data_IF_411472981731
#
_entry.id   IF_411472981731
#
_cell.length_a   1.000
_cell.length_b   1.000
_cell.length_c   1.000
_cell.angle_alpha   90.00
_cell.angle_beta   90.00
_cell.angle_gamma   90.00
#
_symmetry.space_group_name_H-M   'P 1'
#
loop_
_entity.id
_entity.type
_entity.pdbx_description
1 polymer ?
#
# COMPACT_ATOMS: atom_id res chain seq x y z
N UNK A 1 17.24 31.71 -9.15
CA UNK A 1 17.02 30.45 -8.28
C UNK A 1 15.95 29.42 -9.36
N UNK A 2 16.89 28.02 -9.56
CA UNK A 2 16.16 26.42 -9.44
C UNK A 2 15.21 26.26 -8.55
N UNK A 3 14.13 26.44 -8.79
CA UNK A 3 12.78 25.74 -8.15
C UNK A 3 13.09 24.59 -8.64
N UNK A 4 13.70 23.59 -7.36
CA UNK A 4 13.85 22.67 -7.27
C UNK A 4 12.39 21.76 -8.04
N UNK A 5 12.42 20.95 -8.94
CA UNK A 5 11.38 20.47 -9.21
C UNK A 5 10.57 18.84 -8.33
N UNK A 6 9.73 19.21 -8.04
CA UNK A 6 9.28 18.45 -6.95
C UNK A 6 9.23 16.89 -7.21
N UNK A 7 9.92 16.06 -6.86
CA UNK A 7 9.76 14.66 -7.07
C UNK A 7 8.14 14.29 -6.94
N UNK A 8 7.83 13.11 -7.34
CA UNK A 8 6.86 12.04 -6.66
C UNK A 8 6.99 12.36 -5.51
N UNK A 9 8.31 11.75 -4.87
CA UNK A 9 8.94 10.91 -3.35
C UNK A 9 8.30 12.14 -2.38
N UNK A 10 9.06 13.75 -2.83
CA UNK A 10 9.10 15.04 -2.11
C UNK A 10 7.42 15.34 -2.17
N UNK A 11 6.50 15.12 -2.82
CA UNK A 11 4.87 15.41 -2.50
C UNK A 11 4.35 14.61 -2.22
N UNK A 12 4.35 13.04 -1.94
CA UNK A 12 3.81 11.87 -1.32
C UNK A 12 4.40 12.06 0.23
N UNK A 13 5.66 12.93 0.64
CA UNK A 13 6.11 12.79 1.55
C UNK A 13 5.58 13.70 2.27
N UNK A 14 5.50 15.10 1.45
CA UNK A 14 4.19 15.92 1.78
C UNK A 14 3.28 15.57 2.53
N UNK A 15 1.97 15.11 1.58
CA UNK A 15 0.82 15.05 1.74
C UNK A 15 0.87 13.79 3.09
N UNK A 16 2.15 13.01 3.18
CA UNK A 16 2.04 12.06 4.46
C UNK A 16 1.94 12.69 5.58
N UNK A 17 3.11 13.71 5.30
CA UNK A 17 3.41 14.53 6.98
C UNK A 17 2.07 15.78 7.26
N UNK A 18 1.33 15.92 6.67
CA UNK A 18 0.36 16.90 6.85
C UNK A 18 -1.46 16.04 7.23
N UNK A 19 -1.59 15.21 6.44
CA UNK A 19 -2.81 14.17 6.22
C UNK A 19 -2.63 12.78 6.87
N UNK A 20 -1.55 12.58 7.41
CA UNK A 20 -1.44 10.86 8.17
C UNK A 20 -1.24 10.98 9.70
N UNK A 21 -1.62 9.81 10.06
CA UNK A 21 -0.78 10.00 12.00
C UNK A 21 0.59 9.30 11.29
N UNK A 22 1.71 10.12 12.41
CA UNK A 22 3.00 9.87 12.05
C UNK A 22 3.68 8.45 11.93
N UNK A 23 2.88 7.14 12.59
CA UNK A 23 3.64 6.14 12.82
C UNK A 23 3.59 5.43 10.99
N UNK A 24 2.25 5.91 10.45
CA UNK A 24 2.08 5.28 9.24
C UNK A 24 3.04 6.23 8.08
N UNK A 25 3.06 7.32 7.89
CA UNK A 25 4.08 8.37 7.73
C UNK A 25 5.15 8.05 7.15
N UNK A 26 6.06 7.74 8.62
CA UNK A 26 6.80 6.73 8.92
C UNK A 26 7.45 5.85 8.01
N UNK A 27 6.51 4.85 7.90
CA UNK A 27 6.80 3.58 7.45
C UNK A 27 6.25 3.85 5.70
N UNK A 28 5.96 4.79 5.21
CA UNK A 28 5.80 5.07 4.13
C UNK A 28 6.96 5.65 3.27
N UNK A 29 7.74 6.73 4.22
CA UNK A 29 9.27 7.13 3.83
C UNK A 29 10.19 6.44 4.05
N UNK A 30 10.17 5.15 4.59
CA UNK A 30 11.06 3.74 4.72
C UNK A 30 10.84 3.04 3.48
N UNK A 31 9.58 3.13 2.88
CA UNK A 31 9.29 2.42 1.77
C UNK A 31 9.38 3.01 0.33
N UNK A 32 9.50 4.21 0.32
CA UNK A 32 10.02 5.23 -0.50
C UNK A 32 11.40 5.16 -0.62
N UNK A 33 12.47 5.42 0.53
CA UNK A 33 13.60 5.14 0.58
C UNK A 33 14.20 3.55 -0.01
N UNK A 34 13.67 2.57 0.62
CA UNK A 34 13.77 1.08 0.22
C UNK A 34 13.69 1.01 -1.31
N UNK A 35 12.53 1.53 -2.16
CA UNK A 35 12.31 1.67 -3.51
C UNK A 35 13.30 2.60 -4.32
N UNK A 36 13.70 3.63 -3.66
CA UNK A 36 14.65 4.48 -4.30
C UNK A 36 16.41 3.66 -4.55
N UNK A 37 16.61 3.15 -3.08
CA UNK A 37 17.92 2.33 -2.79
C UNK A 37 18.12 0.45 -4.10
N UNK A 38 16.86 -0.17 -4.50
CA UNK A 38 16.73 -1.17 -5.05
C UNK A 38 16.96 -0.66 -6.76
N UNK A 39 16.01 0.64 -7.03
CA UNK A 39 16.10 0.81 -8.47
C UNK A 39 16.54 2.26 -8.74
N UNK A 40 17.18 2.71 -7.81
CA UNK A 40 18.11 3.57 -8.44
C UNK A 40 17.51 5.22 -9.02
N UNK A 41 16.28 5.18 -8.59
CA UNK A 41 15.29 6.53 -8.81
C UNK A 41 14.24 6.36 -7.65
N UNK A 42 13.54 7.30 -7.72
CA UNK A 42 11.97 7.40 -6.85
C UNK A 42 10.99 7.19 -8.11
N UNK A 43 9.59 7.21 -7.25
CA UNK A 43 8.78 6.75 -7.94
C UNK A 43 8.74 7.82 -9.58
N UNK A 44 8.05 7.34 -10.16
CA UNK A 44 7.96 8.15 -11.88
C UNK A 44 6.22 7.80 -11.89
N UNK A 45 5.71 9.05 -11.79
CA UNK A 45 4.44 8.74 -12.15
C UNK A 45 4.13 8.19 -13.21
N UNK A 46 4.39 8.62 -14.06
CA UNK A 46 4.52 8.19 -15.75
C UNK A 46 4.83 6.84 -15.98
N UNK A 47 5.03 5.97 -15.14
CA UNK A 47 5.73 4.62 -15.52
C UNK A 47 4.33 4.07 -15.57
N UNK A 48 4.35 3.04 -16.67
CA UNK A 48 3.49 1.90 -17.51
C UNK A 48 3.37 1.18 -16.46
N UNK A 49 2.66 1.01 -15.42
CA UNK A 49 1.95 0.09 -14.76
C UNK A 49 1.73 -1.11 -14.75
N UNK A 50 1.48 -1.72 -15.65
CA UNK A 50 0.96 -2.94 -16.94
C UNK A 50 1.90 -3.51 -16.81
N UNK A 51 3.48 -3.10 -16.79
CA UNK A 51 4.44 -4.04 -16.80
C UNK A 51 4.76 -4.77 -15.37
N UNK A 52 3.95 -4.61 -14.34
CA UNK A 52 3.91 -5.00 -12.97
C UNK A 52 2.70 -5.60 -12.31
N UNK A 53 1.58 -5.91 -13.18
CA UNK A 53 0.44 -6.71 -13.03
C UNK A 53 -1.06 -5.93 -13.10
N UNK A 54 -1.23 -4.65 -13.62
CA UNK A 54 -2.33 -4.45 -13.92
C UNK A 54 -2.77 -4.70 -15.19
N UNK A 55 -4.45 -4.48 -15.23
CA UNK A 55 -4.84 -4.72 -16.63
C UNK A 55 -4.83 -2.88 -17.50
N UNK A 56 -4.69 -2.22 -16.77
CA UNK A 56 -4.71 -0.39 -17.23
C UNK A 56 -3.54 -0.36 -16.74
N UNK A 57 -2.81 1.20 -17.76
CA UNK A 57 -1.99 1.88 -17.23
C UNK A 57 -2.54 2.89 -15.98
N UNK A 58 -2.83 2.28 -14.93
CA UNK A 58 -3.33 2.81 -13.14
C UNK A 58 -2.64 2.56 -12.08
N UNK A 59 -2.28 3.95 -11.57
CA UNK A 59 -1.70 3.79 -10.34
C UNK A 59 -2.85 3.21 -9.02
N UNK A 60 -4.00 3.87 -9.63
CA UNK A 60 -4.68 3.45 -8.47
C UNK A 60 -5.92 2.07 -8.73
N UNK A 61 -5.38 0.96 -10.12
CA UNK A 61 -5.58 -0.11 -9.52
C UNK A 61 -4.57 -1.29 -8.82
N UNK A 62 -3.58 -0.49 -9.58
CA UNK A 62 -2.57 -0.90 -8.58
C UNK A 62 -2.83 -1.28 -7.34
N UNK A 63 -3.01 0.33 -6.58
CA UNK A 63 -3.59 0.44 -5.38
C UNK A 63 -4.41 -1.19 -4.92
N UNK A 64 -5.18 -1.02 -5.83
CA UNK A 64 -6.48 -1.79 -5.71
C UNK A 64 -5.88 -3.40 -5.36
N UNK A 65 -5.09 -3.68 -6.20
CA UNK A 65 -4.06 -4.76 -6.48
C UNK A 65 -3.37 -4.89 -5.00
N UNK A 66 -2.86 -4.23 -4.41
CA UNK A 66 -1.97 -4.34 -3.51
C UNK A 66 -2.98 -4.43 -2.33
N UNK A 67 -4.24 -4.05 -2.46
CA UNK A 67 -5.40 -4.38 -0.94
C UNK A 67 -5.20 -6.17 -1.05
N UNK A 68 -5.55 -6.48 -2.51
CA UNK A 68 -6.10 -7.98 -2.52
C UNK A 68 -4.45 -8.58 -2.00
N UNK A 69 -3.46 -8.40 -2.22
CA UNK A 69 -2.18 -8.78 -1.87
C UNK A 69 -2.03 -8.78 -0.28
N UNK A 70 -2.37 -7.61 0.39
CA UNK A 70 -2.61 -7.02 1.91
C UNK A 70 -3.62 -8.14 2.29
N UNK A 71 -4.62 -8.83 1.88
CA UNK A 71 -5.79 -9.37 2.50
C UNK A 71 -4.57 -10.95 2.57
N UNK A 72 -4.18 -11.23 1.56
CA UNK A 72 -3.73 -12.30 1.26
C UNK A 72 -2.22 -12.98 2.69
N UNK A 73 -1.38 -11.54 2.26
CA UNK A 73 -0.43 -11.63 3.50
C UNK A 73 -1.09 -11.34 5.25
N UNK A 74 -1.77 -10.93 5.07
CA UNK A 74 -2.66 -11.22 6.89
C UNK A 74 -3.41 -12.19 6.79
N UNK A 75 -4.10 -13.36 6.11
CA UNK A 75 -4.32 -14.49 6.18
C UNK A 75 -3.23 -15.25 6.08
N UNK A 76 -2.32 -15.34 5.12
CA UNK A 76 -1.06 -15.80 5.35
C UNK A 76 -0.37 -15.88 6.37
N UNK A 77 -0.63 -14.68 7.45
CA UNK A 77 0.19 -14.77 8.85
C UNK A 77 -0.34 -15.66 9.99
N UNK A 78 -2.10 -15.51 9.61
CA UNK A 78 -2.77 -16.27 10.57
C UNK A 78 -2.74 -17.72 10.42
N UNK A 79 -2.35 -18.10 9.10
CA UNK A 79 -1.79 -19.75 8.65
C UNK A 79 -0.80 -20.02 9.39
N UNK A 80 0.16 -18.90 9.50
CA UNK A 80 1.53 -19.25 9.85
C UNK A 80 1.47 -19.18 11.69
N UNK A 81 0.47 -18.74 12.46
CA UNK A 81 0.06 -18.81 13.85
C UNK A 81 -0.62 -19.83 14.06
N UNK A 82 -1.21 -20.39 13.26
CA UNK A 82 -1.80 -21.79 13.38
C UNK A 82 -0.98 -23.25 13.11
N UNK A 83 0.15 -23.19 12.15
CA UNK A 83 1.11 -23.66 11.78
C UNK A 83 2.18 -24.25 13.24
N UNK A 84 2.09 -22.76 13.75
CA UNK A 84 3.22 -23.04 14.83
C UNK A 84 2.44 -23.11 16.30
N UNK A 85 1.13 -23.48 16.35
CA UNK A 85 0.44 -23.42 17.61
C UNK A 85 0.25 -22.54 18.42
N UNK A 86 0.80 -21.45 18.13
CA UNK A 86 0.37 -19.82 18.65
C UNK A 86 -0.47 -19.22 18.36
N UNK A 87 -2.11 -19.67 17.55
CA UNK A 87 -2.89 -18.56 17.45
C UNK A 87 -3.70 -19.32 19.09
N UNK A 88 -4.47 -17.83 18.67
CA UNK A 88 -5.53 -17.93 20.02
C UNK A 88 -6.76 -16.74 19.44
N UNK A 89 -8.04 -16.64 20.38
CA UNK A 89 -9.09 -16.33 19.85
C UNK A 89 -8.91 -14.77 19.63
N UNK A 90 -7.88 -13.58 19.92
CA UNK A 90 -7.72 -12.78 19.75
C UNK A 90 -6.86 -12.18 18.64
N UNK A 91 -5.83 -13.29 18.34
CA UNK A 91 -5.29 -13.32 16.82
C UNK A 91 -6.09 -13.66 15.56
N UNK A 92 -7.19 -14.31 15.97
CA UNK A 92 -8.44 -14.89 14.99
C UNK A 92 -9.20 -13.27 14.51
N UNK A 93 -9.30 -12.56 15.65
CA UNK A 93 -10.73 -11.33 15.53
C UNK A 93 -9.85 -10.74 14.95
N UNK A 94 -8.70 -9.94 15.54
CA UNK A 94 -7.22 -8.87 14.62
C UNK A 94 -7.31 -9.63 13.10
N UNK A 95 -7.17 -11.22 12.97
CA UNK A 95 -7.18 -10.96 11.24
C UNK A 95 -8.28 -10.81 10.89
N UNK A 96 -9.43 -11.10 11.14
CA UNK A 96 -10.42 -11.20 10.62
C UNK A 96 -11.30 -9.53 10.99
N UNK A 97 -10.83 -8.82 11.13
CA UNK A 97 -11.00 -7.46 11.83
C UNK A 97 -10.56 -6.79 10.28
N UNK A 98 -9.31 -6.49 10.13
CA UNK A 98 -8.47 -6.66 9.16
C UNK A 98 -8.76 -6.75 7.48
N UNK A 99 -8.89 -8.12 7.81
CA UNK A 99 -9.71 -8.52 6.35
C UNK A 99 -11.12 -8.25 5.82
N UNK A 100 -11.95 -7.60 7.34
CA UNK A 100 -13.18 -6.89 6.94
C UNK A 100 -12.67 -5.80 6.54
N UNK A 101 -11.92 -5.05 6.87
CA UNK A 101 -11.37 -3.32 6.96
C UNK A 101 -11.25 -3.35 5.48
N UNK A 102 -10.35 -3.92 5.06
CA UNK A 102 -9.31 -4.26 3.65
C UNK A 102 -10.70 -4.06 2.52
N UNK A 103 -11.44 -5.13 2.95
CA UNK A 103 -12.84 -5.46 2.01
C UNK A 103 -13.96 -4.03 1.87
N UNK A 104 -13.79 -3.24 3.12
CA UNK A 104 -14.59 -2.78 2.89
C UNK A 104 -13.94 -1.50 1.79
N UNK A 105 -12.36 -1.10 1.97
CA UNK A 105 -11.64 -0.23 1.33
C UNK A 105 -11.74 -0.39 -0.46
N UNK A 106 -11.01 -2.13 -0.23
CA UNK A 106 -11.82 -1.95 -2.09
C UNK A 106 -13.38 -1.84 -1.98
N UNK A 107 -14.06 -1.79 -1.77
CA UNK A 107 -15.50 -1.46 -1.93
C UNK A 107 -15.22 -0.33 -2.24
N UNK A 108 -14.64 0.84 -1.75
CA UNK A 108 -14.53 2.11 -2.17
C UNK A 108 -14.09 2.78 -3.36
N UNK A 109 -13.35 1.53 -3.95
CA UNK A 109 -12.71 1.83 -4.87
C UNK A 109 -13.76 1.77 -6.18
N UNK A 110 -14.43 0.62 -6.33
CA UNK A 110 -16.19 0.89 -6.60
C UNK A 110 -16.86 2.03 -6.60
N UNK A 111 -16.75 2.60 -5.75
CA UNK A 111 -17.74 4.15 -5.62
C UNK A 111 -17.14 4.97 -6.04
N UNK A 112 -15.88 5.40 -6.54
CA UNK A 112 -15.11 6.36 -7.25
C UNK A 112 -15.51 5.80 -8.91
N UNK A 113 -16.38 7.08 -9.92
CA UNK A 113 -16.45 6.92 -11.11
C UNK A 113 -14.90 6.59 -11.54
N UNK A 114 -14.61 5.44 -12.56
CA UNK A 114 -13.64 5.62 -13.64
C UNK A 114 -13.64 6.72 -14.66
N UNK A 115 -12.91 7.25 -14.83
CA UNK A 115 -13.12 8.70 -15.90
C UNK A 115 -13.28 7.44 -17.30
#
# INVERSE_FOLDING_TARGET
MTESVETANDYILNVCANELNPDLASAITARLEKGKEAYGHELQPLDDTTKWGTHFDSWLEMAEEEIADAIIYVLTNWLRLVKNRTDNKQHYWRTMYIVKTLSQLHEAFNEIPSE
#
